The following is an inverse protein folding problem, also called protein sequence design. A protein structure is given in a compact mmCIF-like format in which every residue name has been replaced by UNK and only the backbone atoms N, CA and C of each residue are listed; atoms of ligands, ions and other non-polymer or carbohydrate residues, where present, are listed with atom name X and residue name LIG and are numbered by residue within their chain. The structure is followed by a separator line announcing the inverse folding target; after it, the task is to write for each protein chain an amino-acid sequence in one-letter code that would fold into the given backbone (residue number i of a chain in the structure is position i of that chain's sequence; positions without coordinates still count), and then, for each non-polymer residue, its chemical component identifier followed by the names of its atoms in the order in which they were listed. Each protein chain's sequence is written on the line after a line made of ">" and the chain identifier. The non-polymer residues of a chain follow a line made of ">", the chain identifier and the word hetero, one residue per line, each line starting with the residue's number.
data_IF_473361338910
#
_entry.id   IF_473361338910
#
_cell.length_a   1.000
_cell.length_b   1.000
_cell.length_c   1.000
_cell.angle_alpha   90.00
_cell.angle_beta   90.00
_cell.angle_gamma   90.00
#
_symmetry.space_group_name_H-M   'P 1'
#
loop_
_entity.id
_entity.type
_entity.pdbx_description
1 polymer ?
#
# COMPACT_ATOMS: atom_id res chain seq x y z
N UNK A 1 0.88 -7.28 -10.36
CA UNK A 1 0.01 -6.71 -11.34
C UNK A 1 -0.72 -5.44 -10.82
N UNK A 2 -1.58 -5.73 -9.62
CA UNK A 2 -2.29 -4.72 -9.20
C UNK A 2 -1.75 -3.45 -8.21
N UNK A 3 -0.76 -3.07 -8.88
CA UNK A 3 0.06 -1.83 -8.82
C UNK A 3 -0.35 -0.39 -10.05
N UNK A 4 -0.81 0.28 -9.30
CA UNK A 4 -0.81 1.14 -10.08
C UNK A 4 -0.09 2.48 -10.31
N UNK A 5 0.04 3.39 -9.05
CA UNK A 5 1.05 3.78 -8.97
C UNK A 5 2.39 3.34 -7.86
N UNK A 6 3.88 3.77 -8.41
CA UNK A 6 4.75 4.08 -6.93
C UNK A 6 5.36 5.16 -7.25
N UNK A 7 5.48 5.67 -6.15
CA UNK A 7 6.73 7.30 -6.12
C UNK A 7 6.56 7.59 -4.72
N UNK A 8 8.34 8.32 -4.98
CA UNK A 8 8.22 8.50 -3.47
C UNK A 8 10.11 8.86 -3.53
N UNK A 9 10.83 9.44 -2.89
CA UNK A 9 11.96 9.76 -2.94
C UNK A 9 12.93 9.39 -1.79
N UNK A 10 14.16 9.12 -1.37
CA UNK A 10 14.93 8.37 -0.36
C UNK A 10 14.56 7.42 0.10
N UNK A 11 14.13 6.79 1.37
CA UNK A 11 13.32 6.25 2.37
C UNK A 11 12.07 6.44 2.42
N UNK A 12 10.94 7.36 1.10
CA UNK A 12 9.48 7.12 1.64
C UNK A 12 9.14 6.68 0.52
N UNK A 13 8.44 5.56 -0.06
CA UNK A 13 7.77 5.36 -0.54
C UNK A 13 6.19 4.62 -0.60
N UNK A 14 5.46 5.36 -1.13
CA UNK A 14 4.37 4.98 -1.85
C UNK A 14 3.73 4.11 -2.77
N UNK A 15 3.16 2.92 -2.36
CA UNK A 15 2.78 1.70 -3.49
C UNK A 15 1.10 1.77 -3.86
N UNK A 16 0.72 2.08 -4.64
CA UNK A 16 -1.03 2.48 -5.14
C UNK A 16 -1.57 1.40 -5.54
N UNK A 17 -3.16 1.23 -4.71
CA UNK A 17 -3.35 -0.53 -5.39
C UNK A 17 -4.34 0.15 -7.03
N UNK A 18 -4.76 -0.61 -7.30
CA UNK A 18 -5.65 -0.98 -8.09
C UNK A 18 -6.19 -1.93 -8.87
N UNK A 19 -7.46 -2.21 -8.82
CA UNK A 19 -8.15 -3.65 -9.64
C UNK A 19 -7.97 -3.75 -11.11
N UNK A 20 -7.36 -2.15 -12.03
CA UNK A 20 -7.24 -2.66 -13.21
C UNK A 20 -6.30 -1.31 -13.43
N UNK A 21 -5.28 -1.30 -13.93
CA UNK A 21 -4.12 -0.75 -14.35
C UNK A 21 -4.51 -0.14 -15.65
N UNK A 22 -5.15 -0.50 -16.31
CA UNK A 22 -5.18 0.83 -17.97
C UNK A 22 -6.29 1.71 -17.11
N UNK A 23 -7.39 1.40 -16.39
CA UNK A 23 -8.37 2.08 -16.25
C UNK A 23 -8.06 3.24 -14.66
N UNK A 24 -7.10 2.66 -14.12
CA UNK A 24 -6.77 2.88 -12.74
C UNK A 24 -7.76 2.53 -11.81
N UNK A 25 -9.11 1.74 -12.37
CA UNK A 25 -9.90 1.78 -10.70
C UNK A 25 -9.27 1.07 -10.06
N UNK A 26 -9.87 1.78 -8.75
CA UNK A 26 -9.83 1.20 -7.32
C UNK A 26 -9.89 -0.55 -7.28
N UNK A 27 -9.81 -1.04 -6.18
CA UNK A 27 -10.75 -2.04 -5.33
C UNK A 27 -11.84 -1.70 -4.32
N UNK A 28 -12.83 -2.54 -4.67
CA UNK A 28 -13.82 -1.99 -3.75
C UNK A 28 -12.94 -2.38 -2.14
N UNK A 29 -13.99 -0.88 -1.73
CA UNK A 29 -13.46 -0.72 -0.22
C UNK A 29 -13.24 -2.10 1.00
N UNK A 30 -14.78 -2.79 0.52
CA UNK A 30 -14.80 -4.26 1.68
C UNK A 30 -13.17 -5.39 1.57
N UNK A 31 -12.53 -5.30 0.43
CA UNK A 31 -11.72 -6.02 0.04
C UNK A 31 -10.32 -5.22 0.92
N UNK A 32 -9.81 -3.93 1.59
CA UNK A 32 -9.33 -3.56 2.42
C UNK A 32 -7.54 -3.83 2.41
N UNK A 33 -7.23 -3.88 1.04
CA UNK A 33 -6.00 -4.22 0.08
C UNK A 33 -4.76 -4.05 1.45
N UNK A 34 -4.98 -2.23 1.53
CA UNK A 34 -3.71 -2.12 2.77
C UNK A 34 -3.66 -2.40 3.98
N UNK A 35 -4.35 -2.92 4.25
CA UNK A 35 -5.29 -3.32 5.81
C UNK A 35 -4.53 -4.89 5.37
N UNK A 36 -5.25 -5.73 4.22
CA UNK A 36 -4.39 -7.23 4.15
C UNK A 36 -3.21 -7.64 4.13
N UNK A 37 -2.26 -6.64 3.33
CA UNK A 37 -1.09 -6.44 2.83
C UNK A 37 -0.23 -6.02 4.20
N UNK A 38 -0.62 -4.93 4.93
CA UNK A 38 -0.17 -4.78 6.12
C UNK A 38 0.22 -5.95 7.46
N UNK A 39 -0.75 -6.69 7.58
CA UNK A 39 -1.55 -7.69 8.71
C UNK A 39 -0.57 -9.16 7.91
N UNK A 40 -0.43 -9.34 6.22
CA UNK A 40 0.45 -10.30 5.63
C UNK A 40 1.91 -10.02 6.13
N UNK A 41 2.27 -8.53 6.58
CA UNK A 41 3.48 -8.08 6.12
C UNK A 41 3.96 -8.82 7.55
N UNK A 42 3.06 -8.46 9.18
CA UNK A 42 3.29 -8.53 10.00
C UNK A 42 3.79 -10.43 10.42
N UNK A 43 3.38 -11.15 9.77
CA UNK A 43 3.57 -12.36 10.03
C UNK A 43 4.96 -12.78 10.16
N UNK A 44 5.56 -13.95 10.93
CA UNK A 44 6.69 -14.23 11.33
C UNK A 44 7.48 -14.47 9.65
N UNK A 45 6.93 -15.09 8.47
CA UNK A 45 7.18 -15.59 7.33
C UNK A 45 7.90 -14.08 6.82
N UNK A 46 7.37 -12.67 6.87
CA UNK A 46 7.88 -11.56 6.55
C UNK A 46 8.14 -10.58 7.48
N UNK A 47 8.24 -10.76 8.46
CA UNK A 47 7.99 -9.71 9.41
C UNK A 47 8.77 -8.21 9.36
N UNK A 48 7.43 -7.51 9.01
CA UNK A 48 8.06 -6.48 8.24
C UNK A 48 7.01 -5.74 8.80
N UNK A 49 6.69 -4.33 8.70
CA UNK A 49 5.65 -3.48 9.16
C UNK A 49 5.58 -2.44 8.27
N UNK A 50 4.30 -2.20 7.74
CA UNK A 50 4.44 -1.01 6.37
C UNK A 50 2.55 -0.12 7.25
N UNK A 51 3.25 1.29 6.79
CA UNK A 51 1.73 2.06 7.02
C UNK A 51 1.40 1.86 6.22
N UNK A 52 -0.35 1.72 6.25
CA UNK A 52 -1.14 1.34 5.48
C UNK A 52 -2.27 2.69 5.42
N UNK A 53 -2.90 2.81 4.05
CA UNK A 53 -3.21 4.18 4.17
C UNK A 53 -4.55 3.77 2.88
N UNK A 54 -5.92 4.75 3.56
CA UNK A 54 -7.15 3.86 2.86
C UNK A 54 -7.69 5.10 2.24
N UNK A 55 -8.94 5.50 1.72
CA UNK A 55 -9.79 6.28 1.26
C UNK A 55 -9.34 7.86 1.10
N UNK A 56 -8.16 7.76 0.36
CA UNK A 56 -7.51 8.99 -0.34
C UNK A 56 -8.34 9.77 -1.06
N UNK A 57 -9.01 8.89 -2.09
CA UNK A 57 -9.65 9.53 -3.41
C UNK A 57 -10.72 10.39 -2.93
N UNK A 58 -12.01 9.82 -2.08
CA UNK A 58 -12.85 10.44 -1.84
C UNK A 58 -13.89 10.09 -0.11
N UNK A 59 -12.61 10.33 0.49
CA UNK A 59 -12.68 9.81 1.46
C UNK A 59 -13.41 7.84 1.91
N UNK A 60 -13.33 7.41 0.69
CA UNK A 60 -13.82 5.69 0.51
C UNK A 60 -13.04 5.31 -0.02
N UNK A 61 -12.41 5.47 -1.44
CA UNK A 61 -11.96 4.63 -1.74
C UNK A 61 -10.45 5.22 -2.17
N UNK A 62 -9.49 4.45 -2.44
CA UNK A 62 -8.21 4.17 -2.54
C UNK A 62 -7.48 2.70 -1.55
N UNK A 63 -6.57 2.21 -1.64
CA UNK A 63 -5.55 1.60 -1.15
C UNK A 63 -4.28 2.08 -1.03
N UNK A 64 -3.47 2.03 -0.46
CA UNK A 64 -1.72 2.20 -0.61
C UNK A 64 -1.36 1.96 0.40
N UNK A 65 0.37 1.61 0.70
CA UNK A 65 1.38 1.41 1.57
C UNK A 65 2.00 2.34 1.18
N UNK A 66 2.64 2.47 2.67
CA UNK A 66 4.04 3.15 2.45
C UNK A 66 5.23 2.32 3.61
N UNK A 67 6.06 2.25 2.25
CA UNK A 67 7.35 1.71 2.86
C UNK A 67 8.34 3.14 3.25
N UNK A 68 8.75 3.23 4.83
CA UNK A 68 9.39 4.19 5.14
C UNK A 68 10.50 3.57 6.20
N UNK A 69 12.04 2.72 5.97
CA UNK A 69 12.19 2.25 6.61
C UNK A 69 13.06 3.25 7.56
N UNK A 70 14.06 3.33 8.57
CA UNK A 70 14.70 4.23 9.21
C UNK A 70 15.93 4.15 8.71
N UNK A 71 16.73 5.46 8.96
CA UNK A 71 17.75 5.77 8.05
C UNK A 71 19.00 5.28 8.61
N UNK A 72 19.01 4.20 9.64
CA UNK A 72 19.79 3.21 10.00
C UNK A 72 19.60 1.82 9.73
N UNK A 73 18.33 1.28 9.01
CA UNK A 73 18.50 -0.14 8.57
C UNK A 73 19.42 -0.77 7.64
N UNK A 74 20.76 -0.74 8.36
CA UNK A 74 21.47 -1.97 7.83
C UNK A 74 21.06 -3.42 7.35
#
# INVERSE_FOLDING_TARGET
>A
PNVGDIRGRGFFWGIDFVADKQTSAPFPAEIRVAMETSEMGLTRKHSINVYLGSGTVDGVQDDHIIISPPYNSN
#
